data_IF_236647434465
#
_entry.id   IF_236647434465
#
_cell.length_a   1.000
_cell.length_b   1.000
_cell.length_c   1.000
_cell.angle_alpha   90.00
_cell.angle_beta   90.00
_cell.angle_gamma   90.00
#
_symmetry.space_group_name_H-M   'P 1'
#
loop_
_entity.id
_entity.type
_entity.pdbx_description
1 polymer ?
#
# COMPACT_ATOMS: atom_id res chain seq x y z
N UNK A 1 32.32 11.67 43.45
CA UNK A 1 31.01 11.29 43.80
C UNK A 1 29.95 11.42 44.27
N UNK A 2 29.16 11.98 43.88
CA UNK A 2 27.18 12.44 44.46
C UNK A 2 26.35 12.70 43.57
N UNK A 3 25.80 12.27 43.42
CA UNK A 3 24.67 12.00 42.19
C UNK A 3 23.60 13.07 42.62
N UNK A 4 22.95 14.14 41.82
CA UNK A 4 21.38 14.18 42.87
C UNK A 4 20.74 13.99 41.83
N UNK A 5 19.67 13.34 42.55
CA UNK A 5 18.59 12.55 42.22
C UNK A 5 17.27 14.09 43.24
N UNK A 6 16.29 13.73 42.03
CA UNK A 6 14.77 13.87 42.27
C UNK A 6 14.63 15.07 42.09
N UNK A 7 13.46 15.03 40.99
CA UNK A 7 12.30 14.83 40.84
C UNK A 7 11.31 16.47 41.28
N UNK A 8 11.28 16.87 39.95
CA UNK A 8 9.68 17.26 39.89
C UNK A 8 9.16 17.52 38.44
N UNK A 9 8.22 17.15 38.12
CA UNK A 9 7.10 17.59 37.00
C UNK A 9 7.28 16.70 35.95
N UNK A 10 6.53 15.78 35.15
CA UNK A 10 5.92 15.24 34.32
C UNK A 10 4.26 16.08 34.10
N UNK A 11 4.13 16.91 33.34
CA UNK A 11 2.86 16.36 32.59
C UNK A 11 2.71 16.04 31.24
N UNK A 12 1.97 14.86 31.40
CA UNK A 12 1.08 14.40 29.91
C UNK A 12 1.07 15.01 29.07
N UNK A 13 1.09 14.23 27.99
CA UNK A 13 0.71 14.72 26.86
C UNK A 13 1.10 16.13 26.03
N UNK A 14 2.04 16.00 25.27
CA UNK A 14 2.00 16.53 23.92
C UNK A 14 2.95 15.48 23.13
N UNK A 15 2.50 14.09 22.52
CA UNK A 15 2.45 13.70 21.18
C UNK A 15 2.55 14.74 20.28
N UNK A 16 4.31 15.14 19.81
CA UNK A 16 5.36 15.51 18.52
C UNK A 16 4.33 14.88 17.48
N UNK A 17 3.35 15.33 17.42
CA UNK A 17 2.78 15.50 15.65
C UNK A 17 3.84 16.31 14.68
N UNK A 18 5.17 16.12 14.82
CA UNK A 18 5.91 15.87 13.61
C UNK A 18 5.21 16.26 12.26
N UNK A 19 4.32 16.93 11.33
CA UNK A 19 3.74 16.94 10.31
C UNK A 19 4.92 16.67 9.43
N UNK A 20 5.11 14.89 9.23
CA UNK A 20 6.31 14.41 8.27
C UNK A 20 5.23 14.29 6.97
N UNK A 21 5.53 15.93 5.82
CA UNK A 21 5.18 16.11 4.95
C UNK A 21 4.47 15.46 4.20
N UNK A 22 3.14 15.32 3.37
CA UNK A 22 2.94 14.68 2.54
C UNK A 22 4.02 15.14 1.31
N UNK A 23 5.25 14.17 0.97
CA UNK A 23 5.25 14.72 -0.13
C UNK A 23 4.66 13.85 -1.30
N UNK A 24 3.58 14.24 -1.50
CA UNK A 24 2.74 14.09 -2.84
C UNK A 24 4.05 14.87 -3.55
N UNK A 25 5.11 14.33 -4.27
CA UNK A 25 5.86 14.39 -5.37
C UNK A 25 6.00 13.52 -5.91
N UNK A 26 5.93 12.89 -7.37
CA UNK A 26 6.51 12.18 -8.01
C UNK A 26 7.04 10.86 -7.24
N UNK A 27 6.38 9.83 -7.19
CA UNK A 27 6.65 8.13 -7.26
C UNK A 27 6.60 8.59 -8.67
N UNK A 28 7.40 8.26 -9.51
CA UNK A 28 8.27 8.03 -10.79
C UNK A 28 7.04 7.76 -11.44
N UNK A 29 5.89 8.47 -12.39
CA UNK A 29 5.27 7.73 -13.23
C UNK A 29 6.00 7.96 -14.68
N UNK A 30 7.09 7.00 -14.64
CA UNK A 30 7.18 6.37 -15.70
C UNK A 30 6.02 5.93 -16.67
N UNK A 31 5.66 6.32 -17.56
CA UNK A 31 5.03 6.35 -18.40
C UNK A 31 4.89 5.51 -19.52
N UNK A 32 4.15 4.56 -19.07
CA UNK A 32 3.93 3.83 -20.41
C UNK A 32 2.53 4.04 -20.89
N UNK A 33 1.94 4.50 -21.29
CA UNK A 33 0.77 5.60 -21.04
C UNK A 33 -0.05 4.72 -23.20
N UNK A 34 0.13 3.57 -22.41
CA UNK A 34 -0.97 2.48 -23.58
C UNK A 34 -0.57 0.95 -23.34
N UNK A 35 0.20 0.65 -22.32
CA UNK A 35 0.58 -0.92 -21.83
C UNK A 35 -0.05 -1.09 -20.36
N UNK A 36 -0.42 -0.37 -19.60
CA UNK A 36 -0.80 -0.43 -18.66
C UNK A 36 -1.69 -1.73 -18.20
N UNK A 37 -2.76 -1.14 -18.84
CA UNK A 37 -4.49 -2.22 -18.68
C UNK A 37 -3.92 -3.30 -19.21
N UNK A 38 -3.24 -4.03 -19.80
CA UNK A 38 -2.88 -5.23 -20.34
C UNK A 38 -2.08 -5.77 -19.14
N UNK A 39 -0.62 -4.91 -18.72
CA UNK A 39 0.27 -5.26 -17.52
C UNK A 39 -1.07 -5.63 -16.40
N UNK A 40 -2.01 -4.53 -15.82
CA UNK A 40 -2.96 -4.91 -14.60
C UNK A 40 -3.41 -5.88 -14.58
N UNK A 41 -4.07 -6.64 -15.49
CA UNK A 41 -4.96 -7.81 -15.86
C UNK A 41 -3.79 -8.99 -15.86
N UNK A 42 -3.09 -8.93 -16.79
CA UNK A 42 -1.88 -10.23 -16.81
C UNK A 42 -1.23 -10.41 -14.99
N UNK A 43 -1.24 -9.38 -14.06
CA UNK A 43 -0.16 -9.49 -12.81
C UNK A 43 -1.71 -9.76 -11.42
N UNK A 44 -2.66 -9.09 -12.21
CA UNK A 44 -4.51 -9.90 -11.39
C UNK A 44 -4.20 -11.13 -11.60
N UNK A 45 -4.32 -11.88 -12.48
CA UNK A 45 -4.51 -13.24 -13.22
C UNK A 45 -3.09 -13.97 -12.14
N UNK A 46 -2.03 -13.62 -12.12
CA UNK A 46 -0.94 -14.32 -11.71
C UNK A 46 -0.95 -14.21 -9.76
N UNK A 47 -1.49 -13.13 -9.96
CA UNK A 47 -1.72 -13.47 -8.01
C UNK A 47 -2.89 -13.49 -7.74
N UNK A 48 -3.83 -14.01 -8.29
CA UNK A 48 -5.11 -14.43 -8.19
C UNK A 48 -4.34 -16.39 -8.13
N UNK A 49 -3.36 -16.90 -9.09
CA UNK A 49 -3.27 -18.53 -9.42
C UNK A 49 -2.15 -18.18 -7.85
N UNK A 50 -0.96 -17.76 -7.61
CA UNK A 50 -0.41 -17.61 -6.58
C UNK A 50 -1.32 -17.52 -5.23
N UNK A 51 -2.18 -16.84 -5.07
CA UNK A 51 -2.74 -17.23 -3.84
C UNK A 51 -3.87 -18.63 -3.56
N UNK A 52 -4.14 -19.13 -4.67
CA UNK A 52 -4.71 -20.59 -4.77
C UNK A 52 -4.15 -21.42 -3.90
N UNK A 53 -2.77 -21.69 -4.94
CA UNK A 53 -1.80 -22.61 -4.93
C UNK A 53 -1.31 -22.43 -3.38
N UNK A 54 -1.06 -21.25 -3.12
CA UNK A 54 -0.56 -21.34 -1.40
C UNK A 54 -1.60 -21.67 -0.49
N UNK A 55 -3.33 -21.44 -0.56
CA UNK A 55 -4.38 -21.36 -0.47
C UNK A 55 -4.22 -22.84 0.64
N UNK A 56 -3.88 -23.65 -1.31
CA UNK A 56 -4.21 -25.22 -1.06
C UNK A 56 -2.64 -25.95 -0.27
N UNK A 57 -1.94 -25.29 -0.34
CA UNK A 57 -0.73 -25.58 0.73
C UNK A 57 -1.00 -25.08 2.23
N UNK A 58 -1.85 -24.41 2.08
CA UNK A 58 -2.92 -24.39 3.45
C UNK A 58 -1.76 -23.13 4.73
N UNK A 59 -0.65 -21.94 3.27
CA UNK A 59 -0.16 -20.99 3.43
C UNK A 59 -0.97 -19.44 3.81
N UNK A 60 -2.11 -19.59 4.41
CA UNK A 60 -3.09 -18.59 4.63
C UNK A 60 -2.66 -17.05 4.65
N UNK A 61 -1.43 -16.99 5.02
CA UNK A 61 -0.95 -15.50 5.46
C UNK A 61 -0.44 -14.92 4.13
N UNK A 62 0.26 -15.65 2.81
CA UNK A 62 0.80 -15.74 2.16
C UNK A 62 -0.33 -15.55 0.87
N UNK A 63 -1.14 -16.28 0.91
CA UNK A 63 -2.77 -16.35 0.40
C UNK A 63 -3.59 -14.87 0.02
N UNK A 64 -3.24 -14.75 1.83
CA UNK A 64 -3.98 -13.38 1.71
C UNK A 64 -3.21 -12.05 0.90
N UNK A 65 -1.85 -12.03 1.67
CA UNK A 65 -1.07 -11.03 0.95
C UNK A 65 -0.82 -10.78 -0.66
N UNK A 66 -1.03 -12.35 -1.51
CA UNK A 66 -1.44 -12.37 -2.51
C UNK A 66 -2.47 -11.59 -3.29
N UNK A 67 -3.84 -12.33 -2.44
CA UNK A 67 -5.09 -11.55 -2.64
C UNK A 67 -5.06 -9.94 -2.51
N UNK A 68 -4.68 -9.57 -1.63
CA UNK A 68 -4.15 -7.82 -1.45
C UNK A 68 -3.80 -7.22 -2.67
N UNK A 69 -2.35 -8.19 -3.03
CA UNK A 69 -1.97 -7.40 -4.37
C UNK A 69 -3.00 -7.87 -5.36
N UNK A 70 -3.73 -8.81 -6.01
CA UNK A 70 -4.92 -9.01 -7.08
C UNK A 70 -6.00 -7.88 -6.39
N UNK A 71 -6.51 -7.67 -5.87
CA UNK A 71 -7.27 -6.41 -5.27
C UNK A 71 -6.24 -5.17 -5.88
N UNK A 72 -5.58 -4.93 -5.45
CA UNK A 72 -4.16 -3.63 -5.92
C UNK A 72 -4.52 -3.29 -7.48
N UNK A 73 -4.74 -4.79 -8.27
CA UNK A 73 -3.83 -4.73 -9.86
C UNK A 73 -5.35 -4.35 -9.96
N UNK A 74 -6.26 -5.24 -9.70
CA UNK A 74 -7.75 -5.22 -10.09
C UNK A 74 -8.42 -3.59 -10.09
N UNK A 75 -7.63 -3.08 -9.09
CA UNK A 75 -8.44 -1.72 -8.89
C UNK A 75 -7.59 -0.01 -9.39
N UNK A 76 -6.41 -0.72 -9.49
CA UNK A 76 -5.74 0.18 -11.14
C UNK A 76 -5.87 0.19 -11.94
N UNK A 77 -6.22 -1.39 -12.68
CA UNK A 77 -7.15 -1.52 -13.82
C UNK A 77 -8.44 -0.95 -14.44
N UNK A 78 -9.30 -0.98 -13.12
CA UNK A 78 -10.86 -0.51 -12.78
C UNK A 78 -10.26 0.98 -13.13
N UNK A 79 -9.95 1.40 -12.66
CA UNK A 79 -9.79 3.32 -12.65
C UNK A 79 -8.83 3.73 -14.06
N UNK A 80 -8.78 2.61 -14.99
CA UNK A 80 -7.88 3.67 -16.21
C UNK A 80 -9.53 3.40 -16.73
N UNK A 81 -10.42 2.88 -16.77
CA UNK A 81 -11.58 2.27 -17.93
C UNK A 81 -12.84 3.52 -17.29
N UNK A 82 -12.66 4.39 -16.04
CA UNK A 82 -13.52 5.02 -15.88
C UNK A 82 -13.25 6.69 -16.76
N UNK A 83 -13.03 6.80 -17.64
CA UNK A 83 -13.23 8.05 -17.78
C UNK A 83 -14.74 9.10 -17.76
N UNK A 84 -14.76 9.98 -17.17
CA UNK A 84 -15.72 10.62 -17.11
C UNK A 84 -16.49 11.05 -18.43
N UNK A 85 -17.51 10.38 -18.88
CA UNK A 85 -17.76 11.43 -20.37
C UNK A 85 -18.02 12.91 -19.82
N UNK A 86 -17.27 13.39 -20.46
CA UNK A 86 -17.75 15.51 -20.53
C UNK A 86 -18.98 15.08 -20.98
N UNK A 87 -20.02 16.22 -20.83
CA UNK A 87 -20.78 16.71 -20.90
C UNK A 87 -20.68 18.07 -21.45
#
# INVERSE_FOLDING_TARGET
>A
MKNNNQTRQAPRAARQTAPRSPSGAARNQTSNGGAKSQGAQNQYERYIELARAEALNGNRVEAENYYQHAEHYYRCGAAEHMSPTGL
#
